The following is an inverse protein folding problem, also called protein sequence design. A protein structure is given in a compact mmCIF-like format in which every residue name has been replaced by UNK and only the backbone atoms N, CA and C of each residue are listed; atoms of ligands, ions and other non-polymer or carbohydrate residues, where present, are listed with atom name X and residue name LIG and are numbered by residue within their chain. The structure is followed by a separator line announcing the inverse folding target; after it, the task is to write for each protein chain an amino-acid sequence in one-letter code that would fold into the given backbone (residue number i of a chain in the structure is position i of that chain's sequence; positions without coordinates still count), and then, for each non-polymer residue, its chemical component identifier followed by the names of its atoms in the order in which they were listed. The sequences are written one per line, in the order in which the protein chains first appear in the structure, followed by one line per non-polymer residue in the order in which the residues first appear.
data_IF_086292298269
#
_entry.id   IF_086292298269
#
_cell.length_a   1.000
_cell.length_b   1.000
_cell.length_c   1.000
_cell.angle_alpha   90.00
_cell.angle_beta   90.00
_cell.angle_gamma   90.00
#
_symmetry.space_group_name_H-M   'P 1'
#
loop_
_entity.id
_entity.type
_entity.pdbx_description
1 polymer ?
#
# COMPACT_ATOMS: atom_id res chain seq x y z
N UNK A 1 -2.63 -25.92 -13.05
CA UNK A 1 -1.35 -25.78 -11.86
C UNK A 1 -1.89 -25.79 -10.61
N UNK A 2 -2.93 -24.38 -10.44
CA UNK A 2 -2.98 -24.02 -9.66
C UNK A 2 -4.53 -25.19 -8.84
N UNK A 3 -4.87 -25.03 -9.90
CA UNK A 3 -6.47 -26.35 -9.66
C UNK A 3 -5.86 -27.54 -8.75
N UNK A 4 -4.84 -28.37 -9.75
CA UNK A 4 -4.09 -29.68 -9.12
C UNK A 4 -3.80 -29.61 -7.91
N UNK A 5 -3.70 -28.14 -7.08
CA UNK A 5 -2.83 -28.01 -6.21
C UNK A 5 -3.84 -28.11 -4.72
N UNK A 6 -5.10 -27.29 -5.32
CA UNK A 6 -6.19 -27.32 -4.47
C UNK A 6 -6.75 -28.51 -4.00
N UNK A 7 -6.92 -29.43 -5.38
CA UNK A 7 -7.85 -30.64 -4.93
C UNK A 7 -7.21 -32.01 -4.53
N UNK A 8 -5.53 -31.87 -4.31
CA UNK A 8 -5.19 -33.04 -3.88
C UNK A 8 -4.54 -32.48 -2.91
N UNK A 9 -3.59 -31.39 -2.44
CA UNK A 9 -2.69 -31.26 -1.29
C UNK A 9 -3.54 -29.92 -0.32
N UNK A 10 -4.34 -29.28 -0.59
CA UNK A 10 -5.20 -28.63 0.20
C UNK A 10 -6.31 -29.33 0.99
N UNK A 11 -6.60 -30.11 0.33
CA UNK A 11 -7.67 -30.82 1.29
C UNK A 11 -7.20 -31.74 2.84
N UNK A 12 -5.88 -32.12 3.23
CA UNK A 12 -5.07 -32.31 3.85
C UNK A 12 -4.95 -30.98 4.84
N UNK A 13 -5.08 -29.93 4.59
CA UNK A 13 -5.45 -28.81 5.77
C UNK A 13 -6.42 -28.16 5.86
N UNK A 14 -6.88 -28.26 7.31
CA UNK A 14 -8.12 -27.78 7.90
C UNK A 14 -8.62 -26.52 7.78
N UNK A 15 -9.78 -26.21 7.23
CA UNK A 15 -9.94 -24.62 7.01
C UNK A 15 -9.33 -24.51 8.90
N UNK A 16 -9.72 -24.87 9.76
CA UNK A 16 -9.80 -24.30 11.49
C UNK A 16 -8.34 -23.74 11.30
N UNK A 17 -7.08 -24.87 11.02
CA UNK A 17 -5.63 -24.34 10.62
C UNK A 17 -5.44 -23.15 9.93
N UNK A 18 -6.02 -22.90 8.60
CA UNK A 18 -6.15 -22.02 8.11
C UNK A 18 -6.23 -20.62 8.60
N UNK A 19 -7.48 -20.34 9.12
CA UNK A 19 -7.90 -19.67 10.03
C UNK A 19 -7.07 -19.38 11.06
N UNK A 20 -7.16 -20.15 11.91
CA UNK A 20 -6.03 -20.15 13.10
C UNK A 20 -4.22 -19.45 12.26
N UNK A 21 -3.88 -19.45 11.48
CA UNK A 21 -2.37 -19.32 10.64
C UNK A 21 -2.68 -17.73 10.36
N UNK A 22 -4.30 -17.55 9.87
CA UNK A 22 -4.62 -16.02 9.10
C UNK A 22 -4.41 -15.04 10.34
N UNK A 23 -5.50 -15.64 11.63
CA UNK A 23 -5.12 -14.91 12.46
C UNK A 23 -4.17 -14.31 13.25
N UNK A 24 -3.20 -15.32 13.55
CA UNK A 24 -1.54 -15.03 14.28
C UNK A 24 -0.94 -14.11 13.38
N UNK A 25 -1.22 -14.45 12.06
CA UNK A 25 -0.51 -13.34 11.08
C UNK A 25 -0.86 -12.00 10.98
N UNK A 26 -2.43 -12.10 10.82
CA UNK A 26 -3.36 -10.31 11.63
C UNK A 26 -2.56 -9.98 12.52
N UNK A 27 -2.29 -10.66 13.68
CA UNK A 27 -2.43 -10.24 15.27
C UNK A 27 -0.68 -9.92 15.01
N UNK A 28 0.10 -10.40 14.25
CA UNK A 28 1.49 -10.06 14.31
C UNK A 28 1.78 -9.02 13.51
N UNK A 29 1.12 -8.62 12.43
CA UNK A 29 0.88 -7.62 11.43
C UNK A 29 0.41 -6.11 12.36
N UNK A 30 -0.69 -6.32 12.85
CA UNK A 30 -0.81 -5.52 13.63
C UNK A 30 -0.22 -4.32 14.36
N UNK A 31 0.59 -6.28 15.66
CA UNK A 31 1.61 -5.55 16.50
C UNK A 31 2.75 -4.53 15.83
N UNK A 32 2.93 -5.21 14.48
CA UNK A 32 4.08 -3.78 14.27
C UNK A 32 3.93 -3.09 13.19
N UNK A 33 2.90 -2.84 13.26
CA UNK A 33 1.82 -1.69 12.81
C UNK A 33 1.86 -0.04 13.74
N UNK A 34 1.00 -1.00 15.04
CA UNK A 34 1.28 0.21 16.16
C UNK A 34 2.46 0.55 16.57
N UNK A 35 3.26 -0.34 17.04
CA UNK A 35 4.59 0.12 17.05
C UNK A 35 5.72 1.38 16.07
N UNK A 36 5.15 1.21 14.49
CA UNK A 36 6.13 1.95 13.68
C UNK A 36 5.05 3.19 12.99
N UNK A 37 3.71 3.63 13.97
CA UNK A 37 3.15 4.39 13.73
C UNK A 37 3.06 5.53 14.26
N UNK A 38 4.60 5.79 15.02
CA UNK A 38 4.73 6.75 16.05
C UNK A 38 5.61 7.46 15.37
N UNK A 39 5.88 7.77 14.41
CA UNK A 39 6.80 8.03 13.43
C UNK A 39 5.79 9.42 12.80
N UNK A 40 6.20 10.47 13.15
CA UNK A 40 5.97 11.74 12.32
C UNK A 40 6.69 11.70 10.82
N UNK A 41 5.72 11.69 9.78
CA UNK A 41 6.09 11.85 8.39
C UNK A 41 5.81 12.81 7.58
N UNK A 42 6.24 13.87 7.90
CA UNK A 42 5.91 15.13 7.46
C UNK A 42 6.24 15.78 5.86
N UNK A 43 6.54 14.55 5.52
CA UNK A 43 6.99 14.81 3.39
C UNK A 43 5.96 14.55 2.97
N UNK A 44 5.37 15.66 2.32
CA UNK A 44 3.71 15.67 1.08
C UNK A 44 3.68 14.43 0.25
N UNK A 45 4.47 13.80 -0.66
CA UNK A 45 4.44 12.75 -1.54
C UNK A 45 4.43 11.73 -1.01
N UNK A 46 5.55 11.29 0.37
CA UNK A 46 5.41 10.24 1.21
C UNK A 46 4.33 9.82 1.56
N UNK A 47 3.58 10.77 2.40
CA UNK A 47 1.72 10.99 2.61
C UNK A 47 1.29 10.05 1.51
N UNK A 48 1.51 11.27 0.19
CA UNK A 48 0.19 10.28 -0.47
C UNK A 48 0.40 8.85 -0.81
N UNK A 49 1.54 8.59 -1.10
CA UNK A 49 2.07 7.16 -1.89
C UNK A 49 1.34 6.03 -0.59
N UNK A 50 1.92 6.39 0.41
CA UNK A 50 0.53 5.58 1.75
C UNK A 50 -0.56 5.95 1.82
N UNK A 51 -1.02 6.56 1.72
CA UNK A 51 -2.64 6.82 1.16
C UNK A 51 -2.94 6.28 0.54
N UNK A 52 -2.50 6.36 -0.75
CA UNK A 52 -2.87 5.52 -2.05
C UNK A 52 -2.96 3.90 -1.73
N UNK A 53 -1.91 3.35 -1.09
CA UNK A 53 -1.26 2.22 -0.91
C UNK A 53 -2.66 1.40 0.14
N UNK A 54 -3.08 2.38 0.93
CA UNK A 54 -3.80 2.27 2.50
C UNK A 54 -5.12 1.71 1.70
N UNK A 55 -5.23 2.69 0.89
CA UNK A 55 -6.79 3.08 0.08
C UNK A 55 -6.97 1.39 -0.90
N UNK A 56 -5.79 1.15 -1.76
CA UNK A 56 -5.70 -0.09 -2.57
C UNK A 56 -5.90 -1.50 -1.59
N UNK A 57 -4.96 -1.32 -0.29
CA UNK A 57 -5.55 -2.62 0.21
C UNK A 57 -6.69 -2.89 1.47
N UNK A 58 -7.92 -1.44 1.26
CA UNK A 58 -8.56 -1.76 1.89
C UNK A 58 -9.78 -1.87 1.15
N UNK A 59 -9.98 -1.17 -0.12
CA UNK A 59 -10.52 -2.21 -1.45
C UNK A 59 -10.12 -3.43 -1.51
N UNK A 60 -8.87 -3.82 -1.91
CA UNK A 60 -8.70 -5.51 -2.14
C UNK A 60 -9.07 -6.14 -1.12
N UNK A 61 -8.92 -5.89 0.53
CA UNK A 61 -9.63 -6.79 1.55
C UNK A 61 -10.69 -6.68 1.51
N UNK A 62 -11.63 -5.83 1.10
CA UNK A 62 -13.77 -6.09 0.72
C UNK A 62 -13.68 -6.34 -0.02
N UNK A 63 -13.08 -6.56 -1.59
CA UNK A 63 -13.87 -6.44 -2.96
C UNK A 63 -12.52 -8.33 -3.00
N UNK A 64 -13.16 -8.67 -4.35
CA UNK A 64 -12.42 -9.87 -5.11
C UNK A 64 -12.06 -9.91 -6.23
N UNK A 65 -12.72 -7.95 -6.74
CA UNK A 65 -12.18 -7.97 -7.93
C UNK A 65 -11.88 -6.44 -8.48
N UNK A 66 -10.84 -6.17 -9.41
CA UNK A 66 -11.29 -4.53 -9.34
C UNK A 66 -11.74 -4.79 -10.52
N UNK A 67 -13.33 -4.31 -10.83
CA UNK A 67 -13.65 -3.20 -11.96
C UNK A 67 -13.19 -2.37 -12.65
N UNK A 68 -12.83 -2.21 -13.69
CA UNK A 68 -12.23 -1.31 -14.39
C UNK A 68 -12.90 0.28 -14.00
N UNK A 69 -14.25 0.22 -14.05
CA UNK A 69 -15.11 1.12 -13.67
C UNK A 69 -13.98 1.79 -11.95
N UNK A 70 -14.26 0.47 -10.69
CA UNK A 70 -13.73 1.23 -9.69
C UNK A 70 -12.21 1.32 -9.65
N UNK A 71 -11.30 0.73 -10.27
CA UNK A 71 -10.11 0.93 -10.59
C UNK A 71 -9.93 2.42 -11.14
N UNK A 72 -10.09 2.63 -12.04
CA UNK A 72 -10.70 4.39 -12.48
C UNK A 72 -11.18 5.30 -11.18
N UNK A 73 -12.23 4.77 -11.46
CA UNK A 73 -13.02 5.98 -10.07
C UNK A 73 -12.19 5.95 -9.10
N UNK A 74 -11.46 4.95 -8.91
CA UNK A 74 -10.75 5.29 -7.23
C UNK A 74 -9.71 5.49 -7.26
N UNK A 75 -8.73 5.61 -8.80
CA UNK A 75 -7.22 6.20 -9.24
C UNK A 75 -7.64 7.59 -9.35
N UNK A 76 -8.63 8.15 -9.95
CA UNK A 76 -9.42 9.34 -10.33
C UNK A 76 -9.21 10.01 -8.96
N UNK A 77 -10.22 9.87 -8.45
CA UNK A 77 -10.81 10.19 -6.64
C UNK A 77 -9.23 10.70 -5.75
N UNK A 78 -8.57 9.84 -5.97
CA UNK A 78 -7.84 9.83 -5.05
C UNK A 78 -6.58 10.63 -5.28
N UNK A 79 -6.28 10.51 -7.15
CA UNK A 79 -5.44 11.67 -7.86
C UNK A 79 -5.93 12.79 -7.46
N UNK A 80 -7.08 13.07 -7.94
CA UNK A 80 -7.71 14.73 -7.73
C UNK A 80 -7.33 15.01 -6.41
N UNK A 81 -8.19 14.29 -5.43
CA UNK A 81 -7.56 15.12 -4.42
C UNK A 81 -6.20 15.35 -3.49
N UNK A 82 -5.40 14.51 -3.82
CA UNK A 82 -4.05 15.21 -4.06
C UNK A 82 -3.40 16.06 -5.01
N UNK A 83 -4.13 16.39 -6.00
CA UNK A 83 -3.66 17.56 -7.09
C UNK A 83 -4.67 18.70 -6.52
N UNK A 84 -5.40 18.73 -6.47
CA UNK A 84 -6.31 19.70 -5.36
C UNK A 84 -5.18 20.77 -4.27
N UNK A 85 -4.57 19.75 -3.47
CA UNK A 85 -3.40 19.99 -2.63
C UNK A 85 -2.34 20.60 -2.91
N UNK A 86 -1.76 19.90 -4.54
CA UNK A 86 -0.47 20.49 -4.67
C UNK A 86 -0.61 21.86 -5.49
N UNK A 87 -0.12 22.56 -4.17
CA UNK A 87 0.85 24.36 -4.84
C UNK A 87 -0.54 24.82 -5.47
N UNK A 88 -0.65 26.44 -4.88
CA UNK A 88 -0.22 27.72 -5.53
C UNK A 88 1.14 28.26 -5.37
N UNK A 89 1.72 27.47 -6.72
CA UNK A 89 3.32 28.27 -6.80
C UNK A 89 2.36 29.40 -7.99
N UNK A 90 2.94 30.45 -7.44
CA UNK A 90 2.85 31.72 -8.12
C UNK A 90 3.32 31.41 -9.81
N UNK A 91 3.17 31.09 -10.87
CA UNK A 91 3.40 31.13 -12.13
C UNK A 91 4.89 32.53 -12.24
N UNK A 92 5.97 32.22 -11.75
CA UNK A 92 6.62 33.59 -12.12
C UNK A 92 6.82 33.08 -13.43
N UNK A 93 6.41 34.76 -14.65
CA UNK A 93 6.71 34.71 -15.85
C UNK A 93 8.32 34.20 -15.99
N UNK A 94 7.83 33.37 -17.56
CA UNK A 94 9.13 33.01 -18.44
C UNK A 94 10.09 34.55 -18.40
N UNK A 95 11.15 34.48 -18.27
CA UNK A 95 11.97 35.00 -18.42
C UNK A 95 13.05 34.12 -19.15
N UNK A 96 13.13 33.42 -20.25
CA UNK A 96 14.34 33.00 -21.35
C UNK A 96 15.11 34.02 -21.03
N UNK A 97 16.32 33.46 -20.45
CA UNK A 97 17.51 33.77 -21.37
C UNK A 97 18.66 33.90 -20.27
N UNK A 98 19.81 32.49 -21.16
CA UNK A 98 21.17 32.04 -20.47
C UNK A 98 22.12 32.30 -19.56
N UNK A 99 21.98 30.92 -18.64
CA UNK A 99 23.65 30.73 -18.71
C UNK A 99 23.52 29.29 -18.11
N UNK A 100 24.51 28.49 -19.51
CA UNK A 100 25.10 27.48 -19.16
C UNK A 100 25.78 27.29 -17.75
N UNK A 101 25.98 26.95 -16.93
CA UNK A 101 26.98 26.76 -16.33
C UNK A 101 27.31 25.70 -15.01
N UNK A 102 27.94 24.30 -15.15
CA UNK A 102 28.61 23.94 -14.45
C UNK A 102 27.69 23.04 -13.29
N UNK A 103 27.61 21.63 -13.18
CA UNK A 103 27.15 20.38 -12.52
C UNK A 103 28.37 20.96 -11.34
N UNK A 104 27.80 21.33 -10.03
CA UNK A 104 28.06 21.06 -8.45
C UNK A 104 26.87 19.79 -8.10
N UNK A 105 27.68 18.71 -8.58
CA UNK A 105 27.10 17.57 -7.52
C UNK A 105 26.88 17.85 -5.77
N UNK A 106 26.13 18.69 -5.58
CA UNK A 106 26.05 18.89 -4.11
C UNK A 106 25.55 17.48 -3.55
N UNK A 107 26.39 16.16 -3.20
CA UNK A 107 25.83 15.01 -2.81
C UNK A 107 25.26 15.62 -1.11
N UNK A 108 23.81 16.13 -0.84
CA UNK A 108 23.55 16.15 0.23
C UNK A 108 22.61 14.63 0.44
N UNK A 109 23.72 13.74 0.97
CA UNK A 109 23.34 13.03 1.83
C UNK A 109 22.82 12.63 2.73
N UNK A 110 21.78 14.06 2.78
CA UNK A 110 21.25 14.29 4.36
C UNK A 110 19.83 12.80 4.36
N UNK A 111 20.37 11.54 5.14
CA UNK A 111 19.38 11.27 6.21
C UNK A 111 17.17 11.31 5.44
N UNK A 112 17.60 10.03 4.23
CA UNK A 112 16.25 9.58 3.71
C UNK A 112 15.95 8.08 4.40
N UNK A 113 16.56 7.59 5.64
CA UNK A 113 16.72 6.50 5.79
C UNK A 113 15.14 5.78 6.81
N UNK A 114 14.25 6.52 6.67
CA UNK A 114 12.76 5.86 7.61
C UNK A 114 11.84 5.93 6.41
N UNK A 115 11.66 5.07 5.46
CA UNK A 115 10.06 4.63 4.91
C UNK A 115 10.61 3.35 4.63
N UNK A 116 11.23 2.46 4.20
CA UNK A 116 11.33 1.18 4.16
C UNK A 116 10.19 0.18 4.53
N UNK A 117 10.10 0.61 5.86
CA UNK A 117 9.25 -0.38 6.50
C UNK A 117 7.77 -0.66 6.75
N UNK A 118 7.11 0.90 6.05
CA UNK A 118 5.54 1.06 6.07
C UNK A 118 5.50 0.41 5.07
N UNK A 119 6.27 1.05 3.88
CA UNK A 119 5.94 -0.05 2.46
C UNK A 119 5.73 -1.65 2.55
N UNK A 120 7.32 -2.11 3.44
CA UNK A 120 7.53 -3.65 3.61
C UNK A 120 5.93 -3.87 4.77
N UNK A 121 5.31 -3.14 5.37
CA UNK A 121 4.20 -3.75 5.89
C UNK A 121 2.98 -3.76 5.26
N UNK A 122 3.12 -2.74 4.42
CA UNK A 122 1.74 -2.36 3.53
C UNK A 122 1.72 -4.20 2.57
N UNK A 123 3.30 -4.21 1.94
CA UNK A 123 2.41 -5.14 1.17
C UNK A 123 2.44 -7.00 1.89
N UNK A 124 3.19 -6.74 2.88
CA UNK A 124 2.96 -7.77 3.70
C UNK A 124 1.75 -8.07 4.07
N UNK A 125 0.60 -6.79 4.87
CA UNK A 125 -0.75 -6.86 4.51
C UNK A 125 -1.59 -7.18 3.16
N UNK A 126 -0.73 -6.86 1.84
CA UNK A 126 -1.08 -7.37 0.51
C UNK A 126 -0.65 -8.91 0.24
N UNK A 127 0.00 -9.38 0.49
CA UNK A 127 0.58 -10.70 0.61
C UNK A 127 -0.54 -11.36 1.60
N UNK A 128 -0.47 -11.10 2.37
CA UNK A 128 -1.64 -11.47 3.21
C UNK A 128 -3.15 -11.61 2.87
N UNK A 129 -3.34 -10.83 2.39
CA UNK A 129 -5.31 -10.83 1.46
C UNK A 129 -5.05 -11.45 0.57
N UNK A 130 -4.12 -11.27 -0.34
CA UNK A 130 -4.08 -12.60 -1.90
C UNK A 130 -3.79 -13.83 -1.29
N UNK A 131 -3.04 -14.14 0.01
CA UNK A 131 -3.00 -15.76 0.17
C UNK A 131 -4.38 -16.06 0.40
N UNK A 132 -4.64 -15.19 1.73
CA UNK A 132 -6.19 -16.12 1.85
C UNK A 132 -7.18 -15.50 0.97
N UNK A 133 -7.09 -15.20 -0.05
CA UNK A 133 -8.54 -15.15 -0.87
C UNK A 133 -8.37 -16.20 -1.83
N UNK A 134 -6.97 -15.74 -2.57
CA UNK A 134 -6.87 -16.75 -3.96
C UNK A 134 -6.04 -17.90 -3.42
N UNK A 135 -5.06 -17.99 -2.66
CA UNK A 135 -4.64 -19.36 -2.54
C UNK A 135 -4.99 -20.06 -2.14
N UNK A 136 -5.67 -20.01 -0.58
CA UNK A 136 -6.79 -21.03 0.48
C UNK A 136 -7.96 -20.30 -0.11
N UNK A 137 -8.24 -19.80 -1.18
CA UNK A 137 -9.71 -19.80 -1.82
C UNK A 137 -10.69 -19.56 -0.88
N UNK A 138 -10.28 -18.48 0.09
CA UNK A 138 -11.66 -17.99 1.23
C UNK A 138 -11.83 -16.88 0.33
N UNK A 139 -12.39 -16.46 -0.21
CA UNK A 139 -13.06 -14.99 -0.85
C UNK A 139 -13.69 -14.27 0.04
N UNK A 140 -13.97 -14.91 1.24
CA UNK A 140 -15.42 -13.89 1.90
C UNK A 140 -14.18 -13.48 2.85
N UNK A 141 -13.40 -13.84 3.10
CA UNK A 141 -12.51 -13.72 4.42
C UNK A 141 -11.95 -11.79 3.67
N UNK A 142 -12.48 -11.26 5.46
CA UNK A 142 -12.06 -9.82 5.40
C UNK A 142 -11.94 -9.97 6.43
N UNK A 143 -9.87 -8.92 6.65
CA UNK A 143 -9.36 -8.91 7.99
C UNK A 143 -10.25 -7.57 8.31
N UNK A 144 -10.47 -7.61 9.47
CA UNK A 144 -11.13 -6.70 10.22
C UNK A 144 -10.39 -5.09 10.61
N UNK A 145 -10.68 -3.69 10.65
CA UNK A 145 -10.01 -2.96 10.73
C UNK A 145 -8.34 -2.74 10.49
N UNK A 146 -8.58 -2.73 9.10
CA UNK A 146 -7.30 -1.84 8.41
C UNK A 146 -7.49 -0.75 8.17
N UNK A 147 -6.64 -0.26 9.15
CA UNK A 147 -6.99 1.43 9.73
C UNK A 147 -5.06 2.00 9.56
N UNK A 148 -4.49 2.21 8.75
CA UNK A 148 -3.27 2.83 8.21
C UNK A 148 -3.15 4.28 8.52
N UNK A 149 -4.40 4.91 9.47
CA UNK A 149 -3.50 6.32 9.64
C UNK A 149 -2.97 6.46 10.58
#
# INVERSE_FOLDING_TARGET
MYEDLRTNHLSVISQDFINLIFSVNESNLRMIFQRESNTDFSTNEVGTYREIFSAILISFNQLNYLDETLATEFVVELLNFHSSNSSNVPSSPDHSDLNMSESSIYSDTTENEYQPETYRMMLSWFVLIYEAKFIFGNIHLSFSNLRFY
#
